data_IF_969580672784
#
_entry.id   IF_969580672784
#
_cell.length_a   1.000
_cell.length_b   1.000
_cell.length_c   1.000
_cell.angle_alpha   90.00
_cell.angle_beta   90.00
_cell.angle_gamma   90.00
#
_symmetry.space_group_name_H-M   'P 1'
#
loop_
_entity.id
_entity.type
_entity.pdbx_description
1 polymer ?
#
# COMPACT_ATOMS: atom_id res chain seq x y z
N UNK A 1 -3.22 -10.29 -8.49
CA UNK A 1 -2.56 -8.65 -8.14
C UNK A 1 -1.54 -8.37 -7.29
N UNK A 2 -0.93 -7.36 -7.80
CA UNK A 2 -0.06 -6.70 -6.23
C UNK A 2 -0.64 -5.03 -5.65
N UNK A 3 -0.15 -4.90 -4.57
CA UNK A 3 -0.68 -3.11 -3.96
C UNK A 3 0.72 -2.99 -4.25
N UNK A 4 1.24 -3.00 -4.57
CA UNK A 4 2.72 -1.87 -5.09
C UNK A 4 3.00 -2.07 -6.49
N UNK A 5 1.89 -1.78 -7.05
CA UNK A 5 1.58 -1.80 -8.55
C UNK A 5 1.93 -0.89 -9.39
N UNK A 6 2.10 0.20 -8.85
CA UNK A 6 2.44 1.67 -9.02
C UNK A 6 4.07 1.68 -9.31
N UNK A 7 4.39 0.72 -8.59
CA UNK A 7 5.66 1.49 -8.30
C UNK A 7 6.83 0.63 -9.56
N UNK A 8 7.50 1.54 -10.52
CA UNK A 8 7.93 1.46 -11.04
C UNK A 8 9.02 0.07 -11.06
N UNK A 9 9.35 -1.15 -12.35
CA UNK A 9 10.41 -1.78 -11.92
C UNK A 9 12.09 -0.91 -12.47
N UNK A 10 13.07 -1.53 -11.77
CA UNK A 10 14.53 -0.59 -12.05
C UNK A 10 13.94 -1.29 -14.03
N UNK A 11 14.70 0.14 -14.65
CA UNK A 11 14.22 -0.18 -16.00
C UNK A 11 16.13 0.00 -16.48
N UNK A 12 16.36 -0.40 -17.65
CA UNK A 12 17.40 0.41 -18.61
C UNK A 12 17.81 1.81 -18.79
N UNK A 13 18.75 2.28 -18.77
CA UNK A 13 18.82 3.66 -18.56
C UNK A 13 18.60 4.59 -20.29
N UNK A 14 18.78 3.68 -21.54
CA UNK A 14 18.40 4.25 -22.98
C UNK A 14 16.81 3.98 -23.11
N UNK A 15 16.07 3.76 -22.28
CA UNK A 15 14.48 3.21 -22.46
C UNK A 15 13.90 4.79 -22.07
N UNK A 16 12.87 5.03 -22.90
CA UNK A 16 12.09 6.02 -22.19
C UNK A 16 10.88 5.70 -21.59
N UNK A 17 10.63 5.77 -19.92
CA UNK A 17 9.62 5.45 -19.05
C UNK A 17 8.61 6.12 -19.29
N UNK A 18 7.63 5.26 -18.85
CA UNK A 18 5.82 5.89 -19.05
C UNK A 18 5.99 6.99 -17.48
N UNK A 19 5.31 8.52 -18.08
CA UNK A 19 5.53 9.30 -16.72
C UNK A 19 4.61 8.71 -15.48
N UNK A 20 5.28 8.87 -14.54
CA UNK A 20 4.78 8.31 -13.08
C UNK A 20 3.43 8.46 -13.05
N UNK A 21 3.14 10.26 -13.49
CA UNK A 21 1.80 10.50 -13.00
C UNK A 21 0.80 9.68 -14.36
N UNK A 22 1.19 9.23 -15.27
CA UNK A 22 0.53 8.17 -16.07
C UNK A 22 -0.06 6.86 -16.03
N UNK A 23 0.70 6.31 -15.08
CA UNK A 23 0.68 5.24 -14.27
C UNK A 23 -1.55 4.76 -14.02
N UNK A 24 -1.69 3.58 -14.51
CA UNK A 24 -2.73 3.19 -13.69
C UNK A 24 -3.10 1.72 -13.89
N UNK A 25 -4.14 1.26 -13.25
CA UNK A 25 -4.29 -0.22 -13.02
C UNK A 25 -4.68 -0.97 -14.52
N UNK A 26 -4.49 -0.27 -15.62
CA UNK A 26 -4.64 -1.04 -16.74
C UNK A 26 -3.05 -1.13 -17.87
N UNK A 27 -2.28 0.27 -17.47
CA UNK A 27 -1.22 0.97 -18.22
C UNK A 27 -0.02 0.94 -17.21
N UNK A 28 0.89 0.41 -16.62
CA UNK A 28 1.90 0.55 -16.11
C UNK A 28 3.10 0.49 -16.92
N UNK A 29 4.11 1.21 -16.31
CA UNK A 29 5.80 1.21 -16.80
C UNK A 29 5.96 -0.67 -16.57
N UNK A 30 6.40 -1.28 -17.88
CA UNK A 30 7.13 -2.48 -17.92
C UNK A 30 8.02 -2.08 -19.30
N UNK A 31 9.40 -2.73 -18.75
CA UNK A 31 10.75 -2.94 -19.92
C UNK A 31 10.19 -4.45 -20.23
N UNK A 32 10.45 -4.70 -21.36
CA UNK A 32 9.71 -5.96 -22.08
C UNK A 32 11.16 -6.34 -22.32
N UNK A 33 12.11 -5.97 -21.89
CA UNK A 33 13.41 -6.67 -22.25
C UNK A 33 13.98 -6.71 -20.64
N UNK A 34 13.43 -6.45 -19.68
CA UNK A 34 13.68 -6.29 -18.09
C UNK A 34 15.08 -6.82 -18.17
N UNK A 35 15.36 -6.41 -16.81
CA UNK A 35 17.19 -7.24 -16.21
C UNK A 35 16.03 -8.38 -15.41
N UNK A 36 16.05 -9.62 -15.78
CA UNK A 36 15.62 -10.66 -15.06
C UNK A 36 15.90 -10.92 -13.73
N UNK A 37 16.75 -10.26 -13.12
CA UNK A 37 17.63 -10.55 -12.19
C UNK A 37 17.26 -9.28 -11.00
N UNK A 38 16.70 -8.20 -11.23
CA UNK A 38 16.09 -7.24 -10.20
C UNK A 38 14.79 -6.57 -9.89
N UNK A 39 14.67 -6.79 -8.68
CA UNK A 39 13.52 -6.23 -7.99
C UNK A 39 13.28 -4.98 -7.37
N UNK A 40 11.96 -3.99 -7.42
CA UNK A 40 11.65 -2.94 -7.08
C UNK A 40 11.91 -3.43 -5.16
N UNK A 41 12.47 -2.28 -4.32
CA UNK A 41 12.16 -2.47 -2.88
C UNK A 41 10.83 -2.70 -2.41
N UNK A 42 10.66 -3.48 -1.33
CA UNK A 42 9.78 -3.44 -0.36
C UNK A 42 9.44 -1.97 0.27
N UNK A 43 8.32 -1.32 -0.07
CA UNK A 43 8.07 0.12 -0.04
C UNK A 43 6.32 -0.11 0.76
N UNK A 44 5.59 -1.41 0.58
CA UNK A 44 4.55 -1.30 1.32
C UNK A 44 4.05 -3.06 1.35
N UNK A 45 3.44 -3.14 2.73
CA UNK A 45 3.31 -4.26 4.00
C UNK A 45 1.51 -3.95 3.95
N UNK A 46 1.19 -5.25 3.61
CA UNK A 46 -0.66 -5.43 3.80
C UNK A 46 -0.47 -6.02 4.95
N UNK A 47 -1.17 -5.78 5.58
CA UNK A 47 -1.92 -6.47 7.55
C UNK A 47 -3.16 -6.98 6.93
N UNK A 48 -3.53 -7.61 7.00
CA UNK A 48 -5.19 -8.68 6.83
C UNK A 48 -5.71 -9.23 8.23
N UNK A 49 -6.55 -8.32 9.03
CA UNK A 49 -6.87 -8.66 10.09
C UNK A 49 -8.47 -9.74 9.88
N UNK A 50 -7.87 -11.17 10.15
CA UNK A 50 -9.47 -11.88 10.00
C UNK A 50 -10.40 -11.55 11.04
N UNK A 51 -11.93 -11.09 10.75
CA UNK A 51 -12.34 -11.01 11.69
C UNK A 51 -13.58 -12.29 11.73
N UNK A 52 -13.53 -13.08 11.04
CA UNK A 52 -13.97 -14.52 11.17
C UNK A 52 -12.67 -15.18 10.84
N UNK A 53 -13.12 -16.88 10.82
CA UNK A 53 -12.59 -17.85 10.59
C UNK A 53 -11.93 -17.36 9.09
N UNK A 54 -11.08 -18.10 8.42
CA UNK A 54 -10.83 -18.00 7.07
C UNK A 54 -10.18 -19.60 6.61
N UNK A 55 -11.00 -20.06 5.63
CA UNK A 55 -10.37 -21.13 4.92
C UNK A 55 -10.70 -20.94 3.57
N UNK A 56 -10.58 -22.18 2.38
CA UNK A 56 -10.24 -22.18 0.86
C UNK A 56 -11.62 -22.11 0.29
N UNK A 57 -12.68 -22.80 1.59
CA UNK A 57 -14.48 -23.04 1.58
C UNK A 57 -14.71 -21.47 1.55
N UNK A 58 -14.60 -20.53 2.05
CA UNK A 58 -15.04 -19.23 2.30
C UNK A 58 -14.56 -18.03 1.83
N UNK A 59 -13.77 -18.59 0.54
CA UNK A 59 -12.78 -17.66 -0.28
C UNK A 59 -11.58 -16.70 0.77
N UNK A 60 -11.05 -17.43 1.70
CA UNK A 60 -9.59 -16.87 2.17
C UNK A 60 -8.43 -16.98 1.05
N UNK A 61 -7.44 -15.44 1.48
CA UNK A 61 -6.70 -15.21 0.34
C UNK A 61 -5.96 -15.90 -0.13
N UNK A 62 -5.98 -16.19 -1.63
CA UNK A 62 -4.73 -16.85 -2.39
C UNK A 62 -3.72 -16.01 -2.59
N UNK A 63 -2.42 -16.56 -2.03
CA UNK A 63 -1.11 -16.15 -2.03
C UNK A 63 -0.29 -17.27 -3.06
N UNK A 64 0.83 -16.66 -3.69
CA UNK A 64 1.98 -17.19 -4.48
C UNK A 64 3.14 -17.04 -3.64
N UNK A 65 3.70 -17.96 -2.74
CA UNK A 65 4.71 -17.69 -2.03
C UNK A 65 5.98 -17.23 -2.95
N UNK A 66 6.93 -16.62 -2.14
CA UNK A 66 7.81 -16.17 -3.69
C UNK A 66 7.70 -15.40 -4.65
N UNK A 67 6.42 -15.12 -4.93
CA UNK A 67 6.13 -14.14 -6.11
C UNK A 67 7.17 -12.58 -6.17
N UNK A 68 7.09 -12.40 -5.45
CA UNK A 68 7.92 -11.24 -4.24
C UNK A 68 8.92 -10.55 -5.21
N UNK A 69 10.04 -12.01 -5.39
CA UNK A 69 11.36 -12.03 -6.57
C UNK A 69 11.45 -12.08 -7.56
N UNK A 70 10.29 -11.77 -8.13
CA UNK A 70 9.91 -12.18 -9.63
C UNK A 70 10.30 -11.10 -10.45
N UNK A 71 9.86 -10.00 -9.91
CA UNK A 71 10.44 -8.41 -10.19
C UNK A 71 9.39 -8.05 -11.15
N UNK A 72 8.11 -8.93 -11.69
CA UNK A 72 7.02 -8.02 -12.61
C UNK A 72 5.56 -8.34 -11.67
N UNK A 73 4.75 -7.96 -12.56
CA UNK A 73 3.18 -7.80 -12.31
C UNK A 73 2.63 -9.37 -12.52
N UNK A 74 1.52 -9.87 -11.92
CA UNK A 74 1.40 -11.54 -12.29
C UNK A 74 0.21 -10.89 -13.80
N UNK A 75 0.86 -12.07 -14.94
CA UNK A 75 0.73 -12.38 -16.02
C UNK A 75 -0.92 -13.38 -16.05
N UNK A 76 -2.28 -13.17 -17.19
CA UNK A 76 -3.09 -13.84 -17.12
C UNK A 76 -2.90 -15.26 -17.45
N UNK A 77 -1.61 -14.67 -18.84
CA UNK A 77 -1.57 -15.77 -19.71
C UNK A 77 -0.20 -17.01 -19.62
N UNK A 78 0.65 -16.31 -19.01
CA UNK A 78 1.95 -16.91 -18.31
C UNK A 78 2.16 -17.27 -17.25
N UNK A 79 1.24 -16.49 -16.19
CA UNK A 79 0.55 -17.74 -14.69
C UNK A 79 -0.45 -18.00 -14.40
N UNK A 80 -1.21 -18.75 -15.40
CA UNK A 80 -2.38 -19.53 -15.65
C UNK A 80 -2.34 -20.61 -14.63
N UNK A 81 -1.28 -21.38 -14.59
CA UNK A 81 -1.09 -22.15 -13.43
C UNK A 81 -0.38 -22.41 -12.78
N UNK A 82 0.27 -21.37 -11.97
CA UNK A 82 0.56 -20.61 -10.90
C UNK A 82 0.08 -21.25 -9.92
N UNK A 83 0.83 -21.87 -9.12
CA UNK A 83 0.41 -22.64 -7.87
C UNK A 83 -0.09 -21.83 -6.65
N UNK A 84 -0.93 -21.76 -5.82
CA UNK A 84 -1.59 -20.83 -4.64
C UNK A 84 -1.75 -21.24 -3.49
N UNK A 85 -1.25 -20.64 -2.52
CA UNK A 85 -1.90 -21.51 -1.13
C UNK A 85 -2.74 -19.76 -0.55
N UNK A 86 -3.43 -21.41 0.34
CA UNK A 86 -4.90 -20.29 0.74
C UNK A 86 -4.28 -19.63 2.18
N UNK A 87 -4.47 -18.36 2.43
CA UNK A 87 -4.16 -18.22 4.04
C UNK A 87 -5.16 -18.41 4.78
N UNK A 88 -5.11 -19.34 5.78
CA UNK A 88 -6.44 -19.85 6.61
C UNK A 88 -5.83 -19.93 8.20
N UNK A 89 -7.11 -19.57 8.78
CA UNK A 89 -6.80 -19.33 10.36
C UNK A 89 -8.10 -18.66 11.03
N UNK A 90 -7.75 -19.04 12.41
CA UNK A 90 -9.19 -18.53 12.88
C UNK A 90 -9.34 -17.22 12.86
N UNK A 91 -10.17 -16.65 13.29
CA UNK A 91 -10.67 -15.17 13.69
C UNK A 91 -9.77 -14.35 14.89
N UNK A 92 -9.54 -13.45 14.77
CA UNK A 92 -8.24 -12.71 15.57
C UNK A 92 -6.89 -13.09 14.82
N UNK A 93 -6.53 -14.05 13.41
CA UNK A 93 -5.41 -13.99 13.11
C UNK A 93 -5.12 -13.05 12.20
N UNK A 94 -3.67 -12.41 11.94
CA UNK A 94 -3.13 -11.21 10.92
C UNK A 94 -2.38 -12.12 10.18
N UNK A 95 -2.88 -12.08 8.66
CA UNK A 95 -2.01 -11.89 7.48
C UNK A 95 -1.51 -10.84 7.32
N UNK A 96 0.18 -10.70 7.46
CA UNK A 96 1.54 -9.95 7.11
C UNK A 96 1.92 -10.58 5.58
N UNK A 97 1.81 -9.52 4.80
CA UNK A 97 2.32 -9.89 3.32
C UNK A 97 3.12 -8.66 2.75
N UNK A 98 4.08 -8.62 1.79
CA UNK A 98 5.09 -7.90 1.40
C UNK A 98 4.17 -7.54 0.08
N UNK A 99 4.34 -6.05 -0.23
CA UNK A 99 2.84 -5.51 -0.93
C UNK A 99 2.93 -5.91 -2.45
N UNK A 100 4.34 -6.84 -2.73
CA UNK A 100 4.59 -7.22 -3.89
C UNK A 100 4.41 -8.46 -4.50
N UNK A 101 3.82 -9.65 -3.16
CA UNK A 101 3.38 -10.76 -3.05
C UNK A 101 2.41 -10.41 -4.35
N UNK A 102 1.74 -11.60 -5.23
CA UNK A 102 0.91 -11.82 -5.70
C UNK A 102 -0.38 -12.27 -5.15
N UNK A 103 -1.38 -11.96 -5.12
CA UNK A 103 -2.76 -12.57 -4.01
C UNK A 103 -3.83 -12.14 -5.09
N UNK A 104 -5.01 -12.53 -4.61
CA UNK A 104 -6.19 -12.50 -4.84
C UNK A 104 -7.63 -13.20 -3.50
N UNK A 105 -8.45 -12.26 -3.54
CA UNK A 105 -9.65 -12.98 -2.57
C UNK A 105 -10.07 -14.50 -3.31
N UNK A 106 -10.08 -15.46 -2.43
CA UNK A 106 -10.87 -16.67 -3.38
C UNK A 106 -12.49 -16.85 -3.31
N UNK A 107 -12.77 -17.24 -4.28
CA UNK A 107 -14.66 -17.71 -4.31
C UNK A 107 -14.98 -17.82 -2.77
N UNK A 108 -15.54 -17.22 -2.62
CA UNK A 108 -16.60 -17.70 -1.28
C UNK A 108 -17.79 -18.68 -1.84
N UNK A 109 -17.87 -19.71 -1.54
CA UNK A 109 -18.46 -20.71 -1.79
C UNK A 109 -19.30 -21.54 -0.45
N UNK A 110 -19.53 -20.26 0.35
CA UNK A 110 -20.15 -20.99 1.79
C UNK A 110 -21.32 -20.36 1.47
N UNK A 111 -22.22 -20.72 2.85
CA UNK A 111 -23.36 -19.44 3.18
C UNK A 111 -23.19 -18.56 3.65
N UNK A 112 -22.21 -18.38 4.10
CA UNK A 112 -21.99 -17.26 4.97
C UNK A 112 -21.23 -15.71 4.26
N UNK A 113 -21.34 -14.92 4.66
CA UNK A 113 -19.91 -13.83 4.94
C UNK A 113 -18.97 -13.92 5.20
N UNK A 114 -17.69 -13.01 4.96
CA UNK A 114 -16.51 -13.19 5.37
C UNK A 114 -15.47 -12.15 5.43
N UNK A 115 -15.67 -11.53 6.71
CA UNK A 115 -15.12 -9.88 7.15
C UNK A 115 -13.84 -9.88 7.41
N UNK A 116 -12.95 -8.92 7.05
CA UNK A 116 -11.60 -8.73 6.99
C UNK A 116 -11.25 -7.73 7.48
N UNK A 117 -10.59 -6.64 8.00
CA UNK A 117 -9.79 -5.24 8.02
C UNK A 117 -8.33 -5.68 7.38
N UNK A 118 -8.32 -4.34 6.45
CA UNK A 118 -6.98 -4.76 5.53
C UNK A 118 -6.69 -2.85 6.20
N UNK A 119 -5.38 -3.23 6.65
CA UNK A 119 -4.29 -2.19 6.55
C UNK A 119 -3.59 -2.27 6.05
N UNK A 120 -2.89 -1.56 4.45
CA UNK A 120 -2.06 -1.02 3.90
C UNK A 120 -0.87 0.27 4.63
N UNK A 121 0.47 -0.70 5.20
CA UNK A 121 1.46 0.15 5.47
C UNK A 121 2.51 0.69 4.01
N UNK A 122 2.80 1.66 4.28
CA UNK A 122 3.26 2.12 2.95
C UNK A 122 4.95 3.36 3.47
N UNK A 123 5.61 3.01 2.50
CA UNK A 123 7.30 4.45 3.66
C UNK A 123 6.30 5.65 3.01
N UNK A 124 6.93 6.72 3.87
CA UNK A 124 6.65 7.83 4.13
C UNK A 124 6.50 8.95 2.72
N UNK A 125 7.74 8.66 2.10
CA UNK A 125 7.40 8.79 0.51
C UNK A 125 6.22 8.71 -0.49
N UNK A 126 5.51 8.05 0.16
CA UNK A 126 4.17 7.59 -0.54
C UNK A 126 2.90 8.54 -0.34
N UNK A 127 2.04 8.57 -1.01
CA UNK A 127 0.77 8.68 -0.41
C UNK A 127 -0.13 7.85 -0.04
N UNK A 128 -0.37 7.90 1.46
CA UNK A 128 -1.52 6.82 1.46
C UNK A 128 -2.64 6.69 0.81
N UNK A 129 -3.52 5.66 0.88
CA UNK A 129 -4.60 4.79 0.15
C UNK A 129 -5.93 5.98 0.65
N UNK A 130 -6.12 6.27 1.70
CA UNK A 130 -6.98 7.19 2.70
C UNK A 130 -5.89 8.46 2.51
N UNK A 131 -6.87 9.52 2.67
CA UNK A 131 -6.37 10.72 3.18
C UNK A 131 -6.56 10.97 4.48
N UNK A 132 -5.94 10.71 5.46
CA UNK A 132 -6.09 10.66 6.93
C UNK A 132 -6.14 12.03 7.63
N UNK A 133 -5.60 12.98 6.76
CA UNK A 133 -5.34 14.21 7.11
C UNK A 133 -6.31 15.08 6.95
N UNK A 134 -7.75 14.24 6.19
CA UNK A 134 -8.85 15.26 5.86
C UNK A 134 -10.00 14.78 6.41
N UNK A 135 -9.64 13.13 6.19
CA UNK A 135 -10.99 12.31 6.33
C UNK A 135 -11.04 11.71 8.18
N UNK A 136 -9.99 11.86 8.40
CA UNK A 136 -9.72 12.14 10.14
C UNK A 136 -10.59 12.84 10.89
N UNK A 137 -11.11 12.49 12.40
CA UNK A 137 -11.89 13.79 12.78
C UNK A 137 -11.57 14.25 13.92
N UNK A 138 -11.33 15.21 14.05
CA UNK A 138 -10.87 16.36 15.31
C UNK A 138 -10.44 15.44 16.46
N UNK A 139 -11.43 14.95 17.05
CA UNK A 139 -12.04 14.11 18.05
C UNK A 139 -10.64 13.05 18.06
N UNK A 140 -10.48 12.32 16.99
CA UNK A 140 -9.87 11.03 17.08
C UNK A 140 -7.88 11.92 16.99
N UNK A 141 -7.76 12.95 16.60
CA UNK A 141 -6.52 13.58 16.46
C UNK A 141 -6.48 13.91 17.56
N UNK A 142 -7.26 14.18 18.67
CA UNK A 142 -6.87 14.99 19.94
C UNK A 142 -6.56 13.80 20.93
N UNK A 143 -7.00 12.87 20.61
CA UNK A 143 -7.04 11.41 21.48
C UNK A 143 -5.49 11.11 20.99
N UNK A 144 -5.03 11.05 19.51
CA UNK A 144 -3.90 10.19 18.99
C UNK A 144 -2.90 10.46 19.52
N UNK A 145 -1.94 9.09 19.86
CA UNK A 145 -0.76 8.82 20.05
C UNK A 145 0.23 9.34 19.07
N UNK A 146 1.24 9.93 19.47
CA UNK A 146 2.23 10.26 18.41
C UNK A 146 2.85 9.04 17.16
N UNK A 147 2.57 8.07 18.12
CA UNK A 147 2.88 6.83 16.97
C UNK A 147 1.68 7.27 15.83
N UNK A 148 0.03 7.20 16.44
CA UNK A 148 -0.84 6.87 15.87
C UNK A 148 -0.61 8.02 14.58
N UNK A 149 -0.50 9.34 15.13
CA UNK A 149 -0.26 10.97 14.29
C UNK A 149 0.70 10.34 13.29
N UNK A 150 1.49 9.17 13.51
CA UNK A 150 3.04 9.35 12.40
C UNK A 150 2.05 8.15 11.68
N UNK A 151 1.52 7.51 11.49
CA UNK A 151 0.90 6.18 11.05
C UNK A 151 -0.45 6.84 9.80
N UNK A 152 -0.96 8.11 10.81
CA UNK A 152 -2.04 8.94 9.64
C UNK A 152 -1.47 9.66 8.77
N UNK A 153 0.37 9.91 8.84
CA UNK A 153 0.52 10.75 7.90
C UNK A 153 0.67 12.51 8.21
N UNK A 154 0.76 12.55 9.62
CA UNK A 154 0.75 13.86 10.53
C UNK A 154 2.66 14.24 10.82
N UNK A 155 3.29 12.95 10.44
CA UNK A 155 4.65 13.31 11.14
C UNK A 155 5.17 13.82 9.98
N UNK A 156 5.92 14.88 10.35
CA UNK A 156 6.74 14.88 9.04
C UNK A 156 7.77 14.03 8.74
N UNK A 157 8.32 13.51 7.53
CA UNK A 157 9.21 13.11 7.09
C UNK A 157 10.29 13.61 6.41
N UNK A 158 11.30 14.44 6.99
CA UNK A 158 12.41 15.54 6.34
C UNK A 158 11.39 16.44 5.88
N UNK A 159 11.79 17.12 4.29
CA UNK A 159 10.75 18.12 4.11
C UNK A 159 9.14 17.79 3.29
N UNK A 160 8.84 16.51 3.58
CA UNK A 160 7.78 16.04 2.76
C UNK A 160 6.93 16.00 4.25
N UNK A 161 5.35 16.92 3.88
CA UNK A 161 4.09 16.74 4.44
C UNK A 161 4.04 17.74 5.12
N UNK A 162 4.99 18.94 5.11
CA UNK A 162 5.29 19.95 5.94
C UNK A 162 3.95 21.04 5.17
N UNK A 163 3.61 22.02 6.31
CA UNK A 163 2.58 23.10 5.86
C UNK A 163 3.29 24.27 5.94
N UNK A 164 4.31 24.74 7.18
CA UNK A 164 4.97 25.85 6.97
C UNK A 164 6.11 25.64 7.65
N UNK A 165 6.28 25.16 8.84
CA UNK A 165 7.56 24.95 10.03
C UNK A 165 8.63 24.25 9.24
N UNK A 166 10.16 24.17 8.76
CA UNK A 166 10.86 23.50 8.64
C UNK A 166 11.72 22.97 10.01
N UNK A 167 10.60 23.03 10.81
CA UNK A 167 11.43 22.43 11.95
C UNK A 167 10.13 22.12 13.12
N UNK A 168 9.13 21.68 12.54
CA UNK A 168 8.14 20.91 12.68
C UNK A 168 8.13 19.60 12.89
N UNK A 169 8.14 18.83 14.11
CA UNK A 169 7.68 17.26 13.80
C UNK A 169 6.45 16.72 13.48
N UNK A 170 5.43 17.01 13.30
CA UNK A 170 4.25 17.42 13.49
C UNK A 170 3.61 17.78 12.53
N UNK A 171 2.43 18.02 11.89
CA UNK A 171 1.40 19.10 11.25
C UNK A 171 0.23 18.99 12.01
N UNK A 172 -0.33 19.78 12.67
CA UNK A 172 -1.46 20.39 12.98
C UNK A 172 -2.73 20.69 12.26
N UNK A 173 -3.51 20.17 12.56
CA UNK A 173 -4.71 20.62 11.61
C UNK A 173 -5.17 22.21 12.15
N UNK A 174 -5.21 23.70 11.65
CA UNK A 174 -6.08 24.58 11.55
C UNK A 174 -4.96 25.53 12.54
N UNK A 175 -3.97 25.18 12.47
CA UNK A 175 -2.77 26.27 12.57
C UNK A 175 -2.96 26.89 11.48
N UNK A 176 -3.06 28.70 12.01
CA UNK A 176 -3.68 29.24 10.83
C UNK A 176 -2.50 29.86 10.67
N UNK A 177 -2.34 30.07 9.10
CA UNK A 177 -0.86 30.90 8.50
C UNK A 177 -0.65 31.97 9.02
N UNK A 178 0.70 32.66 9.02
CA UNK A 178 0.60 34.27 9.26
C UNK A 178 0.48 34.28 7.87
N UNK A 179 -0.70 35.55 7.97
CA UNK A 179 -1.78 35.88 6.84
C UNK A 179 -1.22 36.60 5.59
N UNK A 180 -1.79 36.85 4.54
CA UNK A 180 -0.76 37.82 4.54
C UNK A 180 0.13 39.19 4.61
N UNK A 181 1.07 38.57 4.27
CA UNK A 181 2.65 39.20 4.82
C UNK A 181 2.33 40.57 3.90
N UNK A 182 1.97 41.88 4.58
CA UNK A 182 1.41 43.06 4.28
C UNK A 182 3.60 43.91 4.39
N UNK A 183 3.95 44.48 3.48
CA UNK A 183 5.08 45.21 3.78
C UNK A 183 4.60 46.55 4.24
N UNK A 184 6.06 46.36 5.33
CA UNK A 184 5.75 48.13 5.08
C UNK A 184 6.36 48.83 4.62
#
# INVERSE_FOLDING_TARGET
HTDQWWMPTPTRRDRSPLPIGSITRTRFDQDENGLSNMVSPAVVVNVLWMLDDFSANNGGTHLVPGSHLIGRQPDKELDRDVETVVAEGPAGTALVIDGRIWHGTGANVSENSRFAVITTFCGPQFRPQENFAVGTSLEVLEDASPDLLALLGFKIWNAYGRIESPLADFIQPGQTSLGEMVPE
#
